data_IF_569327213576
#
_entry.id   IF_569327213576
#
_cell.length_a   1.000
_cell.length_b   1.000
_cell.length_c   1.000
_cell.angle_alpha   90.00
_cell.angle_beta   90.00
_cell.angle_gamma   90.00
#
_symmetry.space_group_name_H-M   'P 1'
#
loop_
_entity.id
_entity.type
_entity.pdbx_description
1 polymer ?
#
# COMPACT_ATOMS: atom_id res chain seq x y z
N UNK A 1 -3.52 21.34 6.68
CA UNK A 1 -3.46 20.44 5.50
C UNK A 1 -3.87 19.11 5.59
N UNK A 2 -3.90 18.32 4.88
CA UNK A 2 -4.38 16.97 5.41
C UNK A 2 -3.27 15.88 5.31
N UNK A 3 -3.11 15.34 6.90
CA UNK A 3 -2.34 14.34 7.01
C UNK A 3 -2.56 13.07 6.70
N UNK A 4 -2.32 12.28 5.69
CA UNK A 4 -2.23 10.75 5.29
C UNK A 4 -1.01 9.96 5.40
N UNK A 5 -1.01 8.39 6.16
CA UNK A 5 0.26 7.33 5.84
C UNK A 5 -0.30 6.65 4.84
N UNK A 6 0.83 6.71 3.89
CA UNK A 6 0.66 5.36 2.84
C UNK A 6 1.33 4.43 3.38
N UNK A 7 0.33 3.13 3.31
CA UNK A 7 1.56 1.77 3.84
C UNK A 7 1.94 1.42 2.46
N UNK A 8 3.16 1.24 2.26
CA UNK A 8 4.10 0.77 1.18
C UNK A 8 4.30 -0.87 1.34
N UNK A 9 3.70 -1.88 0.64
CA UNK A 9 3.71 -3.38 1.71
C UNK A 9 4.85 -3.50 1.21
N UNK A 10 5.53 -3.53 0.15
CA UNK A 10 6.91 -3.66 -0.91
C UNK A 10 6.48 -4.00 -2.67
N UNK A 11 7.75 -4.27 -3.35
CA UNK A 11 7.40 -4.16 -4.54
C UNK A 11 6.61 -3.50 -5.17
N UNK A 12 5.56 -4.26 -6.20
CA UNK A 12 4.45 -3.24 -6.47
C UNK A 12 3.61 -2.93 -5.70
N UNK A 13 3.80 -3.22 -4.50
CA UNK A 13 2.33 -1.83 -3.47
C UNK A 13 3.36 -0.72 -3.22
N UNK A 14 4.61 -0.79 -3.21
CA UNK A 14 5.83 0.74 -3.21
C UNK A 14 5.29 1.45 -4.68
N UNK A 15 5.41 0.46 -5.89
CA UNK A 15 5.08 1.24 -7.18
C UNK A 15 3.35 2.33 -6.44
N UNK A 16 2.77 1.68 -6.41
CA UNK A 16 1.21 2.20 -5.83
C UNK A 16 1.55 3.61 -4.69
N UNK A 17 2.47 3.57 -3.88
CA UNK A 17 2.28 4.26 -3.07
C UNK A 17 3.36 5.19 -3.23
N UNK A 18 4.08 5.28 -4.53
CA UNK A 18 5.02 6.43 -5.18
C UNK A 18 3.75 7.22 -6.04
N UNK A 19 3.16 6.08 -6.92
CA UNK A 19 2.44 7.05 -7.36
C UNK A 19 1.42 8.37 -6.36
N UNK A 20 0.62 7.41 -5.98
CA UNK A 20 -0.22 8.12 -4.93
C UNK A 20 0.75 9.65 -4.41
N UNK A 21 2.01 9.39 -3.91
CA UNK A 21 2.49 10.20 -3.70
C UNK A 21 2.87 11.59 -4.30
N UNK A 22 3.13 10.97 -5.63
CA UNK A 22 3.31 11.50 -7.13
C UNK A 22 2.12 12.92 -7.55
N UNK A 23 0.74 12.53 -6.75
CA UNK A 23 -0.12 12.76 -7.19
C UNK A 23 -0.93 14.26 -6.31
N UNK A 24 -0.23 13.21 -5.01
CA UNK A 24 -0.86 14.08 -3.50
C UNK A 24 0.00 14.97 -3.10
N UNK A 25 1.62 15.46 -3.99
CA UNK A 25 2.15 16.26 -3.64
C UNK A 25 1.97 17.90 -3.50
N UNK A 26 1.96 18.44 -2.29
CA UNK A 26 1.80 19.64 -2.31
C UNK A 26 0.20 19.33 -1.93
N UNK A 27 -0.43 18.58 -1.89
CA UNK A 27 -1.94 18.73 -1.47
C UNK A 27 -2.25 17.80 -0.07
N UNK A 28 -1.30 17.45 0.47
CA UNK A 28 -1.28 16.67 1.34
C UNK A 28 0.07 16.87 2.44
N UNK A 29 -0.17 16.60 3.45
CA UNK A 29 1.46 15.96 4.28
C UNK A 29 1.47 14.65 4.58
N UNK A 30 2.22 14.03 3.62
CA UNK A 30 2.50 12.38 3.37
C UNK A 30 3.39 12.09 4.37
N UNK A 31 3.00 10.77 5.26
CA UNK A 31 4.13 10.17 5.63
C UNK A 31 3.63 8.70 4.91
N UNK A 32 4.67 7.40 5.09
CA UNK A 32 5.10 6.12 4.67
C UNK A 32 5.36 4.98 5.57
N UNK A 33 4.70 4.04 5.77
CA UNK A 33 4.93 3.25 6.75
C UNK A 33 5.70 1.54 5.82
N UNK A 34 6.63 1.42 5.68
CA UNK A 34 7.48 0.32 4.92
C UNK A 34 7.81 -1.04 6.06
N UNK A 35 7.85 -1.74 4.85
CA UNK A 35 8.96 -2.90 5.60
C UNK A 35 10.12 -2.21 6.08
N UNK A 36 10.87 -3.04 7.24
CA UNK A 36 11.60 -2.89 7.52
C UNK A 36 13.15 -3.83 6.57
N UNK A 37 12.81 -4.80 5.77
CA UNK A 37 13.66 -5.31 5.08
C UNK A 37 13.33 -4.77 3.82
N UNK A 38 12.82 -3.66 3.83
CA UNK A 38 12.80 -3.28 2.00
C UNK A 38 13.44 -1.96 2.09
N UNK A 39 14.82 -1.82 1.64
CA UNK A 39 15.86 -0.46 1.80
C UNK A 39 14.97 0.38 0.30
N UNK A 40 14.34 -0.50 -0.82
CA UNK A 40 14.31 0.13 -2.18
C UNK A 40 12.76 1.18 -1.50
N UNK A 41 11.79 0.51 -0.85
CA UNK A 41 10.74 1.39 -0.67
C UNK A 41 11.26 2.60 0.28
N UNK A 42 11.86 3.14 1.04
CA UNK A 42 12.34 3.82 1.89
C UNK A 42 13.06 5.17 0.71
N UNK A 43 14.17 4.05 0.45
CA UNK A 43 14.84 5.33 -1.18
C UNK A 43 13.79 6.20 -1.94
N UNK A 44 12.57 5.34 -2.45
CA UNK A 44 12.27 5.68 -3.41
C UNK A 44 10.68 6.72 -2.56
N UNK A 45 10.67 6.69 -1.41
CA UNK A 45 9.29 7.57 -0.75
C UNK A 45 10.04 8.70 -0.09
N UNK A 46 10.98 8.57 0.35
CA UNK A 46 11.49 9.98 1.37
C UNK A 46 11.50 11.00 1.06
N UNK A 47 11.70 11.27 -0.69
CA UNK A 47 11.62 12.41 -1.59
C UNK A 47 10.04 13.00 -1.14
N UNK A 48 8.78 12.53 -0.78
CA UNK A 48 7.46 12.34 -0.52
C UNK A 48 7.53 12.97 0.73
N UNK A 49 7.81 12.20 1.66
CA UNK A 49 7.82 12.93 2.84
C UNK A 49 8.31 11.69 4.08
N UNK A 50 8.50 11.56 5.41
CA UNK A 50 9.10 10.88 6.62
C UNK A 50 8.82 9.24 5.89
N UNK A 51 9.32 8.34 6.14
CA UNK A 51 9.68 7.21 6.21
C UNK A 51 9.86 6.65 7.74
N UNK A 52 8.62 5.86 7.98
CA UNK A 52 9.15 4.93 8.97
C UNK A 52 9.06 3.30 8.53
N UNK A 53 9.67 2.59 9.36
CA UNK A 53 9.81 1.21 8.92
C UNK A 53 8.60 0.12 10.06
N UNK A 54 8.02 -1.06 9.30
CA UNK A 54 8.24 -2.12 10.21
C UNK A 54 8.35 -3.56 10.04
N UNK A 55 8.57 -3.90 11.02
CA UNK A 55 8.87 -5.66 10.61
C UNK A 55 7.60 -6.44 10.01
N UNK A 56 7.64 -6.60 8.35
CA UNK A 56 6.75 -7.72 7.98
C UNK A 56 6.30 -8.87 8.45
N UNK A 57 4.90 -8.77 9.08
CA UNK A 57 4.50 -10.42 9.77
C UNK A 57 4.63 -11.29 8.93
N UNK A 58 5.37 -11.74 7.22
CA UNK A 58 5.55 -12.90 6.93
C UNK A 58 6.52 -11.86 5.01
N UNK A 59 7.05 -13.03 5.13
CA UNK A 59 7.52 -13.31 3.52
C UNK A 59 7.12 -14.54 2.94
N UNK A 60 7.02 -14.24 1.26
CA UNK A 60 6.72 -15.49 0.61
C UNK A 60 6.85 -17.01 1.06
N UNK A 61 8.33 -17.25 2.02
CA UNK A 61 8.86 -18.16 2.51
C UNK A 61 8.84 -18.38 3.96
N UNK A 62 7.72 -17.71 4.74
CA UNK A 62 7.90 -17.64 5.76
C UNK A 62 6.70 -18.57 6.19
N UNK A 63 7.02 -19.48 7.56
CA UNK A 63 6.48 -21.10 7.83
C UNK A 63 5.43 -20.12 8.96
N UNK A 64 4.69 -20.58 8.79
CA UNK A 64 3.02 -20.45 9.28
C UNK A 64 3.04 -20.20 10.87
N UNK A 65 4.04 -20.74 11.57
CA UNK A 65 4.42 -20.63 12.80
C UNK A 65 5.12 -19.63 13.52
N UNK A 66 6.12 -19.01 12.19
CA UNK A 66 6.67 -17.82 12.50
C UNK A 66 5.69 -16.69 12.25
N UNK A 67 5.08 -16.47 11.36
CA UNK A 67 3.69 -15.95 11.34
C UNK A 67 2.93 -15.54 12.48
N UNK A 68 3.05 -16.26 13.27
CA UNK A 68 1.82 -16.26 14.48
C UNK A 68 2.72 -15.59 15.74
N UNK A 69 3.87 -15.52 16.32
CA UNK A 69 4.66 -15.03 16.96
C UNK A 69 5.05 -13.24 15.68
N UNK A 70 5.68 -13.12 14.58
CA UNK A 70 5.78 -11.92 14.95
C UNK A 70 4.65 -10.90 14.37
N UNK A 71 3.33 -11.38 14.50
CA UNK A 71 2.39 -11.09 14.06
C UNK A 71 1.83 -10.11 15.38
N UNK A 72 2.32 -10.26 16.70
CA UNK A 72 1.65 -9.41 17.73
C UNK A 72 2.80 -8.71 17.83
N UNK A 73 4.32 -8.23 17.76
CA UNK A 73 5.08 -7.41 17.34
C UNK A 73 5.03 -6.74 16.44
N UNK A 74 4.28 -7.21 15.38
CA UNK A 74 4.07 -5.89 14.06
C UNK A 74 2.74 -5.23 14.47
N UNK A 75 1.73 -5.94 15.22
CA UNK A 75 0.82 -5.14 15.79
C UNK A 75 1.10 -4.31 16.78
N UNK A 76 2.12 -4.60 17.64
CA UNK A 76 2.29 -3.44 19.25
C UNK A 76 3.61 -2.64 18.31
N UNK A 77 4.27 -3.06 17.52
CA UNK A 77 5.29 -1.67 16.27
C UNK A 77 4.32 -0.68 15.74
N UNK A 78 3.04 -1.44 15.66
CA UNK A 78 2.16 -0.56 14.37
C UNK A 78 1.61 0.83 15.76
N UNK A 79 1.33 0.42 16.41
CA UNK A 79 0.85 0.87 17.82
C UNK A 79 1.72 2.46 17.89
N UNK A 80 2.47 2.53 18.26
CA UNK A 80 3.65 3.20 18.20
C UNK A 80 3.73 4.62 17.15
N UNK A 81 3.19 3.78 16.15
CA UNK A 81 3.82 4.50 14.73
C UNK A 81 2.24 5.47 13.98
N UNK A 82 1.76 4.47 14.27
CA UNK A 82 0.43 5.56 13.92
C UNK A 82 -0.17 6.55 14.85
N UNK A 83 -0.12 7.57 14.71
CA UNK A 83 -0.22 9.01 15.84
C UNK A 83 -1.60 8.99 15.00
N UNK A 84 -2.47 9.67 16.42
CA UNK A 84 -4.03 9.85 16.02
C UNK A 84 -3.89 10.93 15.52
N UNK A 85 -3.20 12.18 14.90
CA UNK A 85 -3.23 13.33 14.25
C UNK A 85 -3.58 13.06 13.17
N UNK A 86 -3.45 11.70 12.42
CA UNK A 86 -3.55 11.54 11.14
C UNK A 86 -5.06 11.80 10.81
N UNK A 87 -5.15 11.96 9.51
CA UNK A 87 -6.67 12.03 8.77
C UNK A 87 -7.00 10.76 8.10
N UNK A 88 -5.79 10.40 7.03
CA UNK A 88 -5.80 9.17 6.87
C UNK A 88 -4.97 8.80 6.55
N UNK A 89 -5.57 7.06 6.74
CA UNK A 89 -4.50 5.90 6.24
C UNK A 89 -4.90 5.18 4.91
N UNK A 90 -4.17 5.26 4.17
CA UNK A 90 -4.36 4.42 2.74
C UNK A 90 -3.02 3.26 2.61
N UNK A 91 -4.11 2.12 2.81
CA UNK A 91 -3.77 0.75 2.28
C UNK A 91 -3.54 0.30 0.92
N UNK A 92 -2.34 0.11 0.37
CA UNK A 92 -1.66 -0.23 -0.95
C UNK A 92 -2.32 -1.52 -1.62
N UNK A 93 -3.33 -2.48 -0.36
CA UNK A 93 -3.51 -3.87 -0.59
C UNK A 93 -2.40 -4.94 -0.40
N UNK A 94 -1.56 -4.89 0.48
CA UNK A 94 -0.34 -5.83 0.88
C UNK A 94 -0.88 -6.38 2.19
N UNK A 95 -0.95 -7.60 2.44
CA UNK A 95 -1.02 -8.19 4.31
C UNK A 95 -0.49 -7.23 5.15
N UNK A 96 0.97 -6.85 4.71
CA UNK A 96 1.82 -5.73 5.78
C UNK A 96 0.48 -4.44 5.93
N UNK A 97 -0.75 -4.06 5.52
CA UNK A 97 -1.46 -3.48 5.62
C UNK A 97 -2.49 -3.65 6.78
N UNK A 98 -2.23 -4.43 6.40
CA UNK A 98 -3.53 -5.45 7.48
C UNK A 98 -3.31 -4.66 9.10
N UNK A 99 -2.19 -4.82 9.85
CA UNK A 99 -2.47 -4.84 11.03
C UNK A 99 -2.28 -3.18 11.50
N UNK A 100 -1.41 -2.46 10.53
CA UNK A 100 -1.70 -1.17 10.89
C UNK A 100 -3.27 -0.20 10.12
N UNK A 101 -3.79 -0.66 9.35
CA UNK A 101 -5.26 -0.39 8.96
C UNK A 101 -6.03 -0.68 9.86
N UNK A 102 -6.13 -1.74 10.68
CA UNK A 102 -7.16 -1.82 11.94
C UNK A 102 -6.64 -1.13 12.92
N UNK A 103 -5.36 -1.01 13.61
CA UNK A 103 -5.14 -0.03 14.36
C UNK A 103 -5.20 1.45 14.14
N UNK A 104 -5.31 1.94 12.76
CA UNK A 104 -5.62 2.95 12.59
C UNK A 104 -7.29 3.20 12.57
N UNK A 105 -8.02 2.25 11.88
CA UNK A 105 -9.36 2.18 12.51
C UNK A 105 -10.06 2.42 13.56
N UNK A 106 -9.57 1.31 15.22
CA UNK A 106 -9.45 1.69 16.29
C UNK A 106 -9.44 3.39 17.01
N UNK A 107 -7.96 3.47 16.18
CA UNK A 107 -7.94 4.86 16.40
C UNK A 107 -8.61 6.04 16.17
N UNK A 108 -10.25 5.75 15.22
CA UNK A 108 -10.78 6.63 14.78
C UNK A 108 -10.43 7.46 12.89
N UNK A 109 -9.31 6.78 12.95
CA UNK A 109 -8.84 7.93 11.53
C UNK A 109 -9.12 6.98 10.37
N UNK A 110 -9.49 7.57 9.14
CA UNK A 110 -10.06 7.32 7.99
C UNK A 110 -9.17 6.23 7.35
N UNK A 111 -9.53 4.81 6.86
CA UNK A 111 -8.84 4.21 6.37
C UNK A 111 -9.58 4.18 4.82
N UNK A 112 -8.64 4.07 3.70
CA UNK A 112 -8.65 4.08 2.51
C UNK A 112 -7.86 2.88 2.06
N UNK A 113 -8.87 1.70 1.62
CA UNK A 113 -7.97 0.75 0.87
C UNK A 113 -8.05 0.53 -0.96
N UNK A 114 -6.89 -0.12 -1.28
CA UNK A 114 -7.07 -0.35 -2.50
C UNK A 114 -7.01 -1.73 -2.76
N UNK A 115 -7.49 -2.16 -3.77
CA UNK A 115 -7.60 -3.59 -4.49
C UNK A 115 -6.58 -3.49 -5.38
N UNK A 116 -6.18 -4.94 -5.14
CA UNK A 116 -4.81 -4.78 -6.67
C UNK A 116 -5.84 -4.96 -8.20
N UNK A 117 -5.05 -4.46 -8.86
CA UNK A 117 -4.97 -4.30 -10.65
C UNK A 117 -5.31 -5.61 -10.86
N UNK A 118 -4.86 -6.99 -10.31
CA UNK A 118 -4.81 -8.20 -11.08
C UNK A 118 -5.85 -8.72 -10.49
N UNK A 119 -6.37 -8.42 -9.60
CA UNK A 119 -7.61 -9.38 -9.36
C UNK A 119 -9.19 -9.75 -10.00
N UNK A 120 -9.44 -9.63 -11.11
CA UNK A 120 -10.65 -10.08 -11.60
C UNK A 120 -11.67 -11.30 -10.99
N UNK A 121 -11.44 -12.14 -10.55
CA UNK A 121 -11.90 -13.27 -10.61
C UNK A 121 -12.46 -13.33 -8.66
N UNK A 122 -11.34 -13.32 -7.66
CA UNK A 122 -12.06 -12.85 -6.51
C UNK A 122 -10.95 -11.49 -6.22
N UNK A 123 -11.57 -11.21 -4.80
CA UNK A 123 -10.79 -10.21 -4.00
C UNK A 123 -9.80 -10.94 -3.60
N UNK A 124 -8.78 -9.62 -3.12
CA UNK A 124 -7.54 -10.30 -2.26
C UNK A 124 -7.96 -10.34 -0.49
N UNK A 125 -7.50 -11.01 -0.14
CA UNK A 125 -7.63 -11.35 1.54
C UNK A 125 -7.91 -9.81 2.21
N UNK A 126 -6.67 -9.49 1.91
CA UNK A 126 -6.38 -7.72 2.20
C UNK A 126 -7.97 -6.91 2.29
N UNK A 127 -8.38 -6.69 1.03
CA UNK A 127 -9.25 -6.13 0.48
C UNK A 127 -10.59 -6.44 1.30
N UNK A 128 -10.53 -7.85 1.14
CA UNK A 128 -12.18 -8.03 2.02
C UNK A 128 -12.23 -8.09 3.43
N UNK A 129 -10.69 -8.42 3.92
CA UNK A 129 -10.40 -8.08 5.67
C UNK A 129 -10.78 -6.50 6.06
N UNK A 130 -10.56 -5.67 5.00
CA UNK A 130 -10.17 -4.20 4.88
C UNK A 130 -11.59 -3.70 4.93
N UNK A 131 -12.56 -3.96 3.92
CA UNK A 131 -13.82 -3.36 3.69
C UNK A 131 -14.92 -3.09 4.25
N UNK A 132 -14.96 -3.90 5.37
CA UNK A 132 -16.18 -3.53 6.23
C UNK A 132 -15.66 -2.29 7.05
N UNK A 133 -14.65 -1.97 7.61
CA UNK A 133 -14.42 -0.29 8.25
C UNK A 133 -13.72 -0.11 7.34
N UNK A 134 -13.19 0.10 5.99
CA UNK A 134 -12.48 1.04 5.22
C UNK A 134 -13.79 2.46 4.89
N UNK A 135 -13.45 3.40 4.67
CA UNK A 135 -13.93 4.84 4.36
C UNK A 135 -14.22 4.40 2.74
N UNK A 136 -13.65 3.96 1.98
CA UNK A 136 -13.75 3.57 0.73
C UNK A 136 -12.52 2.44 0.15
N UNK A 137 -13.18 1.20 -0.79
CA UNK A 137 -12.34 0.47 -1.08
C UNK A 137 -11.93 1.09 -2.60
N UNK A 138 -11.17 1.26 -2.99
CA UNK A 138 -10.86 1.79 -4.49
C UNK A 138 -10.47 0.70 -5.24
N UNK A 139 -11.35 0.59 -6.70
CA UNK A 139 -11.12 -0.58 -7.57
C UNK A 139 -10.22 0.48 -9.07
N UNK A 140 -9.96 -0.38 -9.54
CA UNK A 140 -9.20 -0.46 -11.00
C UNK A 140 -9.97 -0.80 -11.90
N UNK A 141 -10.67 -1.40 -11.96
CA UNK A 141 -11.61 -1.93 -12.77
C UNK A 141 -13.33 -2.11 -12.68
N UNK A 142 -14.39 -1.97 -13.17
CA UNK A 142 -15.39 -2.13 -13.11
C UNK A 142 -16.05 -3.63 -12.70
N UNK A 143 -15.19 -4.67 -13.64
CA UNK A 143 -14.81 -5.90 -13.22
C UNK A 143 -15.05 -5.93 -11.51
N UNK A 144 -14.28 -5.56 -10.93
CA UNK A 144 -14.15 -5.95 -9.79
C UNK A 144 -15.27 -5.36 -8.30
N UNK A 145 -16.22 -4.69 -9.05
CA UNK A 145 -17.29 -3.96 -8.28
C UNK A 145 -18.37 -5.13 -8.12
N UNK A 146 -18.14 -6.43 -9.27
CA UNK A 146 -18.88 -7.56 -8.89
C UNK A 146 -18.82 -8.65 -7.70
N UNK A 147 -17.27 -8.17 -7.55
CA UNK A 147 -16.72 -9.09 -6.32
C UNK A 147 -16.58 -7.96 -4.67
N UNK A 148 -16.30 -6.97 -4.95
CA UNK A 148 -16.67 -5.60 -3.73
C UNK A 148 -17.25 -4.64 -3.98
N UNK A 149 -17.40 -4.41 -2.63
CA UNK A 149 -18.41 -2.89 -2.45
C UNK A 149 -17.29 -1.93 -2.55
N UNK A 150 -16.65 -1.44 -3.85
CA UNK A 150 -15.72 -0.35 -3.51
C UNK A 150 -16.77 1.05 -4.81
N UNK A 151 -15.77 1.87 -5.31
CA UNK A 151 -15.71 2.84 -6.17
C UNK A 151 -14.56 2.50 -7.26
N UNK A 152 -15.14 2.65 -8.58
CA UNK A 152 -13.95 2.25 -10.01
C UNK A 152 -13.49 3.95 -9.53
N UNK A 153 -11.53 4.05 -9.60
CA UNK A 153 -11.19 5.05 -10.04
C UNK A 153 -10.12 4.76 -11.55
N UNK A 154 -9.97 4.01 -11.38
CA UNK A 154 -9.22 3.14 -12.67
C UNK A 154 -8.06 2.44 -12.28
N UNK A 155 -6.63 1.99 -13.14
CA UNK A 155 -5.81 1.85 -12.98
C UNK A 155 -4.21 2.91 -12.50
N UNK A 156 -3.93 2.91 -11.76
CA UNK A 156 -2.64 3.62 -11.00
C UNK A 156 -1.76 3.50 -12.22
N UNK A 157 -1.55 5.03 -12.93
CA UNK A 157 -0.50 4.50 -13.62
C UNK A 157 0.82 5.51 -13.18
N UNK A 158 1.98 5.56 -13.25
CA UNK A 158 3.32 6.13 -12.82
C UNK A 158 2.79 7.01 -13.97
N UNK A 159 3.69 8.51 -13.27
CA UNK A 159 4.01 9.61 -14.03
C UNK A 159 5.03 9.35 -15.37
N UNK A 160 4.83 9.83 -16.57
CA UNK A 160 5.56 9.41 -17.55
C UNK A 160 7.13 9.99 -17.50
N UNK A 161 8.04 9.76 -17.25
CA UNK A 161 9.78 10.54 -16.71
C UNK A 161 10.38 10.29 -18.29
N UNK A 162 10.08 9.65 -19.06
CA UNK A 162 10.29 9.76 -20.20
C UNK A 162 9.42 9.43 -21.69
N UNK A 163 9.82 10.17 -22.97
CA UNK A 163 9.25 10.37 -24.12
C UNK A 163 9.67 8.80 -25.09
N UNK A 164 8.72 8.29 -25.20
CA UNK A 164 8.84 7.02 -26.35
C UNK A 164 9.40 7.45 -27.40
N UNK A 165 10.29 6.43 -27.55
CA UNK A 165 11.29 7.14 -28.87
C UNK A 165 11.61 5.71 -29.86
N UNK A 166 11.85 5.56 -30.74
CA UNK A 166 12.20 4.13 -31.21
C UNK A 166 13.83 4.03 -31.22
N UNK A 167 14.47 3.26 -30.81
CA UNK A 167 16.44 2.68 -30.48
C UNK A 167 16.75 1.67 -31.56
N UNK A 168 15.60 0.87 -32.36
CA UNK A 168 15.97 0.08 -33.14
C UNK A 168 16.32 -1.26 -32.72
N UNK A 169 16.04 -1.33 -31.66
CA UNK A 169 16.27 -2.09 -30.65
C UNK A 169 15.20 -2.90 -29.76
N UNK A 170 15.49 -4.08 -29.49
CA UNK A 170 14.49 -4.74 -28.76
C UNK A 170 14.45 -5.14 -27.14
N UNK A 171 14.14 -4.22 -26.47
CA UNK A 171 14.75 -4.18 -24.78
C UNK A 171 13.65 -5.27 -24.42
N UNK A 172 13.93 -6.25 -23.82
CA UNK A 172 14.08 -7.47 -22.47
C UNK A 172 14.20 -6.86 -21.44
N UNK A 173 12.92 -6.21 -20.66
CA UNK A 173 12.99 -6.32 -19.63
C UNK A 173 12.63 -7.79 -18.73
N UNK A 174 13.40 -8.56 -17.65
CA UNK A 174 12.62 -9.12 -17.28
C UNK A 174 12.07 -8.81 -15.78
N UNK A 175 10.56 -9.24 -15.15
CA UNK A 175 10.19 -9.15 -14.11
C UNK A 175 11.09 -9.92 -12.76
N UNK A 176 11.60 -9.83 -12.06
CA UNK A 176 12.37 -10.62 -10.84
C UNK A 176 11.41 -10.24 -9.59
N UNK A 177 11.27 -11.29 -8.67
CA UNK A 177 10.15 -10.63 -7.30
C UNK A 177 10.38 -9.55 -6.67
N UNK A 178 9.00 -8.81 -6.60
CA UNK A 178 9.65 -7.20 -6.20
C UNK A 178 9.33 -7.13 -4.85
#
# INVERSE_FOLDING_TARGET
>A
MKKILILAGGGGHTGYAKILAEELQGRAELSFLAPEDDPLSEELLREYGPVDQLIKPRHPTTPTWRWSLRFPKAFYDSIGKIKRDLDYVVSTGSNFCISPSIIAWLKGISVINLESADRFTRASSTAKILQPFSKITALHWEEQEKILKGRVFGPFLPRRKVEPWNGGYVLIAGGTYG
#
